data_IF_034710329523
#
_entry.id   IF_034710329523
#
_cell.length_a   1.000
_cell.length_b   1.000
_cell.length_c   1.000
_cell.angle_alpha   90.00
_cell.angle_beta   90.00
_cell.angle_gamma   90.00
#
_symmetry.space_group_name_H-M   'P 1'
#
loop_
_entity.id
_entity.type
_entity.pdbx_description
1 polymer ?
#
# COMPACT_ATOMS: atom_id res chain seq x y z
N UNK A 1 -10.07 7.75 -23.52
CA UNK A 1 -10.57 6.93 -21.99
C UNK A 1 -9.17 7.55 -21.20
N UNK A 2 -9.87 8.01 -19.90
CA UNK A 2 -8.80 8.88 -19.09
C UNK A 2 -7.87 7.93 -18.74
N UNK A 3 -6.93 8.34 -18.00
CA UNK A 3 -5.82 7.40 -16.94
C UNK A 3 -6.96 7.25 -16.34
N UNK A 4 -7.35 7.90 -15.78
CA UNK A 4 -8.57 7.09 -14.35
C UNK A 4 -9.50 5.75 -14.93
N UNK A 5 -9.90 6.12 -15.47
CA UNK A 5 -10.80 4.76 -16.29
C UNK A 5 -10.03 3.60 -16.78
N UNK A 6 -9.01 3.96 -17.49
CA UNK A 6 -8.01 2.62 -17.48
C UNK A 6 -7.58 1.89 -16.61
N UNK A 7 -6.74 3.11 -15.51
CA UNK A 7 -6.79 2.21 -13.96
C UNK A 7 -7.86 1.43 -13.55
N UNK A 8 -9.04 2.00 -13.22
CA UNK A 8 -10.41 1.49 -12.77
C UNK A 8 -10.63 0.30 -13.35
N UNK A 9 -10.08 0.19 -14.69
CA UNK A 9 -10.67 -1.14 -15.75
C UNK A 9 -9.37 -2.51 -15.41
N UNK A 10 -8.39 -1.48 -15.52
CA UNK A 10 -6.94 -2.22 -14.81
C UNK A 10 -7.21 -3.69 -13.97
N UNK A 11 -7.92 -2.54 -12.95
CA UNK A 11 -7.68 -2.70 -11.40
C UNK A 11 -9.12 -4.11 -11.46
N UNK A 12 -10.05 -3.93 -12.03
CA UNK A 12 -11.47 -4.70 -12.36
C UNK A 12 -10.80 -6.38 -12.66
N UNK A 13 -9.89 -5.80 -13.62
CA UNK A 13 -9.49 -7.12 -14.51
C UNK A 13 -9.08 -7.74 -13.20
N UNK A 14 -8.45 -7.36 -12.22
CA UNK A 14 -7.90 -8.55 -11.60
C UNK A 14 -8.71 -9.24 -10.08
N UNK A 15 -9.90 -8.91 -10.70
CA UNK A 15 -11.18 -9.54 -9.75
C UNK A 15 -11.14 -10.96 -9.88
N UNK A 16 -11.35 -11.71 -8.82
CA UNK A 16 -11.30 -13.38 -8.96
C UNK A 16 -12.76 -13.51 -9.25
N UNK A 17 -12.32 -14.66 -10.48
CA UNK A 17 -14.11 -15.01 -11.12
C UNK A 17 -15.10 -15.49 -10.21
N UNK A 18 -16.31 -14.97 -10.29
CA UNK A 18 -17.44 -15.35 -9.44
C UNK A 18 -17.42 -16.84 -8.77
N UNK A 19 -17.30 -17.90 -9.79
CA UNK A 19 -17.49 -19.55 -10.41
C UNK A 19 -16.78 -19.86 -8.67
N UNK A 20 -15.26 -19.26 -8.95
CA UNK A 20 -14.25 -19.32 -7.94
C UNK A 20 -14.38 -18.70 -6.81
N UNK A 21 -14.93 -17.45 -6.27
CA UNK A 21 -15.33 -16.68 -5.47
C UNK A 21 -16.00 -17.21 -4.31
N UNK A 22 -17.17 -17.61 -5.25
CA UNK A 22 -18.31 -18.63 -4.39
C UNK A 22 -18.21 -19.92 -4.02
N UNK A 23 -16.88 -20.65 -4.76
CA UNK A 23 -16.46 -21.59 -4.49
C UNK A 23 -15.73 -22.27 -2.83
N UNK A 24 -14.84 -20.67 -2.77
CA UNK A 24 -14.14 -20.30 -1.53
C UNK A 24 -14.42 -20.94 -0.51
N UNK A 25 -13.64 -22.27 -0.23
CA UNK A 25 -13.97 -23.20 1.66
C UNK A 25 -13.75 -21.73 2.54
N UNK A 26 -13.17 -20.46 2.42
CA UNK A 26 -12.43 -19.49 3.59
C UNK A 26 -12.60 -18.00 2.47
N UNK A 27 -12.58 -16.88 3.33
CA UNK A 27 -12.32 -15.75 2.60
C UNK A 27 -11.06 -15.42 2.19
N UNK A 28 -10.95 -15.01 0.57
CA UNK A 28 -9.80 -14.77 -0.01
C UNK A 28 -9.04 -13.64 0.91
N UNK A 29 -9.47 -12.85 1.16
CA UNK A 29 -9.52 -11.34 1.50
C UNK A 29 -8.78 -11.01 2.93
N UNK A 30 -7.89 -9.99 3.35
CA UNK A 30 -6.91 -10.05 4.24
C UNK A 30 -5.80 -10.06 4.24
N UNK A 31 -5.00 -9.67 5.41
CA UNK A 31 -3.83 -10.36 5.60
C UNK A 31 -3.48 -10.34 7.07
N UNK A 32 -2.76 -11.37 7.26
CA UNK A 32 -2.04 -11.38 8.62
C UNK A 32 -1.78 -10.06 9.37
N UNK A 33 -2.32 -9.76 10.42
CA UNK A 33 -2.28 -8.27 10.88
C UNK A 33 -0.50 -8.44 11.37
N UNK A 34 0.39 -9.40 12.03
CA UNK A 34 1.38 -9.09 12.01
C UNK A 34 2.41 -8.79 11.51
N UNK A 35 1.89 -8.85 9.94
CA UNK A 35 2.95 -9.01 8.85
C UNK A 35 3.20 -7.45 8.84
N UNK A 36 2.07 -6.83 8.65
CA UNK A 36 1.88 -5.25 8.68
C UNK A 36 3.30 -4.87 10.17
N UNK A 37 2.82 -5.24 11.31
CA UNK A 37 3.58 -5.10 12.81
C UNK A 37 5.31 -4.97 12.16
N UNK A 38 5.74 -6.38 11.54
CA UNK A 38 7.38 -6.84 11.27
C UNK A 38 7.93 -5.55 10.22
N UNK A 39 6.47 -5.10 9.36
CA UNK A 39 6.92 -4.17 8.31
C UNK A 39 7.48 -2.95 8.95
N UNK A 40 6.53 -2.37 9.67
CA UNK A 40 6.78 -0.91 10.29
C UNK A 40 7.70 -1.15 11.17
N UNK A 41 8.04 -2.22 12.18
CA UNK A 41 9.64 -2.41 12.98
C UNK A 41 10.48 -2.58 12.19
N UNK A 42 10.52 -3.16 10.86
CA UNK A 42 11.73 -3.03 9.97
C UNK A 42 12.09 -1.57 9.57
N UNK A 43 11.03 -1.00 9.19
CA UNK A 43 11.06 0.25 8.48
C UNK A 43 11.75 1.20 9.74
N UNK A 44 11.79 0.98 11.09
CA UNK A 44 11.98 1.89 12.13
C UNK A 44 13.24 1.48 12.51
N UNK A 45 13.88 0.07 12.34
CA UNK A 45 15.08 -0.30 11.94
C UNK A 45 16.22 0.38 11.32
N UNK A 46 15.51 -0.02 9.94
CA UNK A 46 15.94 0.28 8.72
C UNK A 46 16.79 1.46 8.08
N UNK A 47 17.38 1.50 7.04
CA UNK A 47 17.79 2.71 6.54
C UNK A 47 16.51 3.83 6.02
N UNK A 48 16.06 5.23 6.04
CA UNK A 48 15.21 5.58 5.06
C UNK A 48 14.90 4.97 3.78
N UNK A 49 14.26 5.07 3.41
CA UNK A 49 13.50 4.31 1.62
C UNK A 49 13.41 6.05 1.35
N UNK A 50 13.02 5.70 -0.25
CA UNK A 50 13.15 7.01 -1.02
C UNK A 50 12.06 7.84 -0.68
N UNK A 51 10.98 6.96 -0.12
CA UNK A 51 9.45 7.35 0.26
C UNK A 51 9.87 8.34 1.68
N UNK A 52 10.42 7.90 2.75
CA UNK A 52 10.86 8.68 3.59
C UNK A 52 11.52 9.41 3.43
N UNK A 53 12.52 9.56 2.94
CA UNK A 53 13.71 10.88 2.38
C UNK A 53 12.66 11.88 1.57
N UNK A 54 11.79 11.70 0.76
CA UNK A 54 10.76 12.60 -0.32
C UNK A 54 10.07 13.29 0.82
N UNK A 55 9.50 12.76 1.84
CA UNK A 55 8.64 13.18 2.80
C UNK A 55 9.07 14.01 4.16
N UNK A 56 10.24 13.62 4.42
CA UNK A 56 11.03 14.17 5.43
C UNK A 56 11.81 15.56 4.51
N UNK A 57 12.08 15.61 3.56
CA UNK A 57 12.65 16.54 2.58
C UNK A 57 11.49 17.94 2.61
N UNK A 58 10.71 17.79 2.73
CA UNK A 58 9.31 18.79 2.61
C UNK A 58 8.76 19.15 4.07
N UNK A 59 9.10 18.21 5.12
CA UNK A 59 8.75 18.54 6.36
C UNK A 59 9.24 19.39 7.24
N UNK A 60 8.89 20.34 7.87
CA UNK A 60 9.44 21.45 8.71
C UNK A 60 9.62 20.92 10.09
N UNK A 61 10.41 21.03 10.90
CA UNK A 61 10.61 20.52 12.25
C UNK A 61 9.33 20.59 12.75
N UNK A 62 8.70 19.44 13.88
CA UNK A 62 7.58 19.59 14.25
C UNK A 62 6.64 19.77 13.77
N UNK A 63 6.82 19.42 12.38
CA UNK A 63 5.26 19.44 11.28
C UNK A 63 4.52 17.93 12.01
N UNK A 64 3.28 18.55 10.99
CA UNK A 64 2.52 17.20 10.78
C UNK A 64 2.37 16.29 9.94
N UNK A 65 2.26 15.11 10.04
CA UNK A 65 2.36 14.35 8.40
C UNK A 65 1.22 13.55 8.59
N UNK A 66 0.37 13.37 7.73
CA UNK A 66 -0.89 12.02 7.78
C UNK A 66 -0.46 11.09 6.52
N UNK A 67 -1.15 10.27 7.39
CA UNK A 67 -0.50 8.74 6.68
C UNK A 67 -1.78 7.85 6.53
N UNK A 68 -2.01 7.89 5.09
CA UNK A 68 -3.51 7.63 4.58
C UNK A 68 -3.22 6.16 4.47
N UNK A 69 -4.61 5.28 5.12
CA UNK A 69 -3.77 3.58 4.68
C UNK A 69 -2.71 3.34 5.31
N UNK A 70 -2.61 3.69 7.03
CA UNK A 70 -1.39 4.03 7.47
C UNK A 70 -1.20 2.63 8.25
N UNK A 71 -1.63 1.56 8.18
CA UNK A 71 -1.75 -0.12 8.50
C UNK A 71 -1.09 0.39 10.27
N UNK A 72 0.25 -0.28 10.43
CA UNK A 72 1.41 -0.39 11.32
C UNK A 72 1.93 0.92 11.21
N UNK A 73 2.03 1.69 10.43
CA UNK A 73 2.84 3.05 10.30
C UNK A 73 4.43 2.99 9.94
N UNK A 74 4.30 1.92 8.92
CA UNK A 74 5.85 1.75 8.48
C UNK A 74 6.50 2.87 7.17
N UNK A 75 5.19 3.69 6.90
CA UNK A 75 5.54 4.92 6.21
C UNK A 75 5.58 6.22 6.47
N UNK A 76 4.79 6.55 8.35
CA UNK A 76 5.21 7.30 8.92
C UNK A 76 5.92 7.79 10.17
N UNK A 77 5.77 6.07 10.78
CA UNK A 77 6.82 6.30 12.34
C UNK A 77 8.23 7.05 11.77
N UNK A 78 9.10 6.50 10.66
CA UNK A 78 10.34 6.44 10.11
C UNK A 78 10.56 8.09 10.08
N UNK A 79 9.30 9.24 10.12
CA UNK A 79 9.31 10.48 9.77
C UNK A 79 9.76 11.19 11.28
N UNK A 80 9.53 10.60 12.42
CA UNK A 80 9.49 11.23 13.65
C UNK A 80 10.68 10.72 14.48
N UNK A 81 11.50 11.76 14.56
CA UNK A 81 11.55 13.49 14.46
C UNK A 81 12.10 13.17 12.40
N UNK A 82 11.98 14.27 11.94
CA UNK A 82 10.94 15.74 12.13
C UNK A 82 9.97 15.57 12.56
N UNK A 83 9.33 14.99 12.19
CA UNK A 83 7.48 15.41 12.68
C UNK A 83 7.26 15.11 14.30
N UNK A 84 6.41 15.86 14.46
CA UNK A 84 6.13 16.57 15.73
C UNK A 84 4.40 15.54 16.13
N UNK A 85 4.30 15.85 14.92
CA UNK A 85 2.65 14.93 14.68
C UNK A 85 2.35 13.94 13.85
N UNK A 86 1.51 12.83 13.93
CA UNK A 86 1.34 11.80 13.02
C UNK A 86 0.20 11.51 12.81
N UNK A 87 -0.93 12.35 11.85
CA UNK A 87 -2.30 11.67 12.20
C UNK A 87 -2.69 10.62 11.21
N UNK A 88 -2.63 9.48 12.01
CA UNK A 88 -3.42 8.23 10.96
C UNK A 88 -4.18 7.61 10.74
N UNK A 89 -4.66 7.48 9.49
CA UNK A 89 -5.97 7.11 8.70
C UNK A 89 -5.77 5.74 8.19
N UNK A 90 -6.54 4.48 8.59
CA UNK A 90 -6.67 3.43 8.61
C UNK A 90 -8.28 2.81 8.82
N UNK A 91 -9.32 2.27 7.80
CA UNK A 91 -10.34 1.36 7.99
C UNK A 91 -9.88 0.38 9.15
N UNK A 92 -9.52 -0.52 9.57
CA UNK A 92 -8.62 -1.44 10.46
C UNK A 92 -8.16 -0.62 11.80
N UNK A 93 -8.77 -0.91 12.75
CA UNK A 93 -8.54 -0.56 14.05
C UNK A 93 -7.53 -1.27 15.05
N UNK A 94 -7.05 -2.08 14.51
CA UNK A 94 -6.21 -3.27 15.20
C UNK A 94 -4.67 -2.79 14.11
N UNK A 95 -4.94 -2.06 12.84
CA UNK A 95 -3.84 -1.80 12.72
C UNK A 95 -3.71 0.00 13.63
N UNK A 96 -4.34 0.37 14.05
CA UNK A 96 -4.36 2.05 14.31
C UNK A 96 -3.58 1.79 15.73
N UNK A 97 -4.12 0.85 16.36
CA UNK A 97 -3.60 0.51 17.71
C UNK A 97 -2.54 0.14 17.62
N UNK A 98 -1.95 -0.96 16.68
CA UNK A 98 -0.54 -1.05 16.45
C UNK A 98 0.60 0.08 16.25
N UNK A 99 -0.51 0.98 15.61
CA UNK A 99 0.76 1.97 14.60
C UNK A 99 1.07 2.90 16.19
N UNK A 100 -0.13 3.02 17.15
CA UNK A 100 -0.14 3.36 18.20
C UNK A 100 1.04 3.37 19.47
N UNK A 101 1.11 1.94 19.76
CA UNK A 101 2.25 1.30 20.17
C UNK A 101 3.65 1.50 19.98
N UNK A 102 3.43 1.35 18.71
CA UNK A 102 4.93 1.27 18.10
C UNK A 102 5.15 3.29 17.71
N UNK A 103 4.55 3.64 17.96
CA UNK A 103 4.78 5.43 17.60
C UNK A 103 5.05 5.86 19.30
N UNK A 104 4.51 5.32 20.06
CA UNK A 104 4.56 5.32 21.77
C UNK A 104 6.13 6.27 22.19
N UNK A 105 5.72 8.08 22.90
CA UNK A 105 6.98 8.59 22.84
C UNK A 105 7.94 8.79 21.59
N UNK A 106 7.05 9.16 20.27
CA UNK A 106 8.02 9.46 19.36
C UNK A 106 7.67 10.75 18.35
N UNK A 107 6.10 11.04 18.61
CA UNK A 107 5.59 12.06 18.12
C UNK A 107 4.08 11.36 18.65
N UNK A 108 3.44 13.26 18.44
CA UNK A 108 1.89 12.88 19.12
C UNK A 108 0.87 12.59 18.06
N UNK A 109 0.41 11.15 18.40
CA UNK A 109 -0.39 10.52 17.20
C UNK A 109 -1.70 10.70 17.66
N UNK A 110 -2.30 11.28 16.44
CA UNK A 110 -3.97 10.81 16.42
C UNK A 110 -4.38 10.01 15.10
N UNK A 111 -5.40 8.77 15.91
CA UNK A 111 -5.97 7.86 15.22
C UNK A 111 -6.80 8.61 14.42
N UNK A 112 -7.25 8.52 13.40
CA UNK A 112 -8.73 8.88 12.64
C UNK A 112 -9.26 6.81 11.85
N UNK A 113 -10.21 6.24 12.59
CA UNK A 113 -10.76 5.50 12.11
C UNK A 113 -11.44 5.82 10.49
N UNK A 114 -10.94 5.15 9.33
CA UNK A 114 -12.08 5.24 8.40
C UNK A 114 -11.74 5.28 7.21
N UNK A 115 -12.06 5.15 5.87
CA UNK A 115 -11.69 4.86 4.77
C UNK A 115 -11.75 6.60 4.22
N UNK A 116 -10.06 6.73 2.94
CA UNK A 116 -9.76 8.12 2.30
C UNK A 116 -10.76 7.54 1.15
N UNK A 117 -11.28 8.87 0.70
CA UNK A 117 -11.43 10.07 0.90
C UNK A 117 -12.28 10.65 2.28
N UNK A 118 -13.15 9.32 2.23
CA UNK A 118 -14.62 9.44 3.41
C UNK A 118 -14.18 10.38 4.63
N UNK A 119 -12.99 9.77 5.25
CA UNK A 119 -11.81 10.44 6.61
C UNK A 119 -11.71 12.08 6.55
N UNK A 120 -11.66 12.55 4.91
CA UNK A 120 -10.56 14.00 4.46
C UNK A 120 -11.46 15.17 5.20
N UNK A 121 -12.61 14.77 5.82
CA UNK A 121 -13.37 16.25 6.65
C UNK A 121 -13.13 16.06 7.93
N UNK A 122 -12.16 15.11 8.85
CA UNK A 122 -12.41 14.46 10.12
C UNK A 122 -10.39 15.20 10.26
N UNK A 123 -9.81 15.18 8.90
CA UNK A 123 -8.57 15.91 9.08
C UNK A 123 -8.13 17.35 8.73
N UNK A 124 -7.48 17.92 9.25
CA UNK A 124 -7.21 19.20 8.86
C UNK A 124 -6.45 19.48 7.80
N UNK A 125 -5.58 20.48 7.37
CA UNK A 125 -4.64 21.11 6.23
C UNK A 125 -3.39 20.27 7.17
N UNK A 126 -2.64 19.30 7.00
CA UNK A 126 -1.03 18.55 7.14
C UNK A 126 -0.04 19.37 6.21
N UNK A 127 1.45 19.38 7.24
CA UNK A 127 2.78 19.55 6.27
C UNK A 127 2.56 18.35 5.03
N UNK A 128 2.95 17.39 5.14
CA UNK A 128 2.94 16.48 4.12
C UNK A 128 2.25 14.89 4.18
N UNK A 129 1.70 14.33 3.28
CA UNK A 129 0.85 13.14 3.30
C UNK A 129 1.64 12.25 2.66
N UNK A 130 1.82 11.15 3.68
CA UNK A 130 2.42 10.12 2.87
C UNK A 130 1.01 8.54 2.53
N UNK A 131 1.60 7.93 1.70
CA UNK A 131 0.37 7.28 1.33
C UNK A 131 1.23 5.81 0.95
N UNK A 132 0.86 4.79 1.58
CA UNK A 132 2.56 3.21 0.64
C UNK A 132 1.40 2.65 0.61
N UNK A 133 1.36 1.61 -0.16
CA UNK A 133 1.06 0.35 -0.40
C UNK A 133 -0.63 -0.04 -0.85
N UNK A 134 -1.56 1.47 -0.71
CA UNK A 134 -2.47 1.74 -0.73
C UNK A 134 -3.47 1.56 -2.57
N UNK A 135 -2.66 2.19 -3.09
CA UNK A 135 -3.25 2.69 -4.63
C UNK A 135 -4.05 1.45 -5.58
N UNK A 136 -3.19 0.05 -5.10
CA UNK A 136 -3.95 -1.22 -5.87
C UNK A 136 -5.34 -1.43 -4.92
N UNK A 137 -5.50 -0.33 -4.35
CA UNK A 137 -7.26 -0.85 -3.89
C UNK A 137 -8.34 -0.02 -3.79
N UNK A 138 -7.68 0.88 -4.65
CA UNK A 138 -8.43 2.01 -4.81
C UNK A 138 -8.76 2.37 -6.56
N UNK A 139 -10.07 2.13 -7.03
CA UNK A 139 -10.58 1.85 -7.90
C UNK A 139 -10.94 3.75 -8.55
N UNK A 140 -11.36 4.38 -7.53
CA UNK A 140 -11.24 5.96 -8.22
C UNK A 140 -10.16 6.51 -7.21
N UNK A 141 -9.05 6.08 -7.83
CA UNK A 141 -7.31 6.92 -7.55
C UNK A 141 -7.57 8.38 -8.35
N UNK A 142 -8.30 8.94 -9.24
CA UNK A 142 -8.12 10.49 -9.24
C UNK A 142 -8.61 11.07 -8.48
N UNK A 143 -10.22 10.58 -7.70
CA UNK A 143 -10.72 11.53 -6.81
C UNK A 143 -9.87 10.94 -5.51
N UNK A 144 -9.08 10.22 -5.58
CA UNK A 144 -8.47 9.70 -4.16
C UNK A 144 -7.23 10.43 -3.96
N UNK A 145 -6.38 10.63 -5.50
CA UNK A 145 -4.99 11.62 -4.94
C UNK A 145 -5.45 12.95 -5.26
N UNK A 146 -6.50 13.74 -5.38
CA UNK A 146 -6.80 14.67 -5.39
C UNK A 146 -7.15 15.17 -3.81
N UNK A 147 -8.16 14.68 -3.40
CA UNK A 147 -8.30 14.44 -1.62
C UNK A 147 -6.86 14.44 -0.93
N UNK A 148 -5.72 13.79 -1.10
CA UNK A 148 -4.67 13.36 -0.51
C UNK A 148 -4.09 15.28 -1.28
N UNK A 149 -4.10 15.74 -2.17
CA UNK A 149 -3.47 17.16 -2.35
C UNK A 149 -3.89 18.15 -1.87
N UNK A 150 -5.45 18.42 -1.62
CA UNK A 150 -6.50 18.98 -1.03
C UNK A 150 -6.03 19.35 0.26
N UNK A 151 -5.62 18.34 0.97
CA UNK A 151 -5.16 18.36 2.53
C UNK A 151 -3.63 18.76 2.57
N UNK A 152 -2.86 18.72 1.86
CA UNK A 152 -1.03 18.43 1.85
C UNK A 152 -1.01 20.25 1.54
N UNK A 153 0.10 20.78 2.40
CA UNK A 153 0.36 22.14 2.44
C UNK A 153 1.82 22.18 1.65
N UNK A 154 2.54 21.11 1.35
CA UNK A 154 3.82 20.72 1.15
C UNK A 154 4.15 19.93 -0.09
N UNK A 155 3.60 18.86 0.51
CA UNK A 155 3.58 17.79 -0.94
C UNK A 155 2.67 16.12 0.07
N UNK A 156 2.46 15.81 -1.33
CA UNK A 156 2.12 14.64 -1.53
C UNK A 156 3.17 13.55 -1.54
N UNK A 157 3.29 12.41 -1.28
CA UNK A 157 4.29 10.91 -1.44
C UNK A 157 3.81 9.97 -1.71
N UNK A 158 3.04 9.18 -2.90
CA UNK A 158 2.40 8.03 -2.65
C UNK A 158 3.79 7.04 -3.37
N UNK A 159 3.59 5.80 -2.16
CA UNK A 159 4.37 4.63 -2.52
C UNK A 159 3.59 3.60 -3.12
N UNK A 160 3.47 3.03 -4.11
CA UNK A 160 3.52 1.43 -4.80
C UNK A 160 4.28 0.76 -5.18
N UNK A 161 3.75 -0.61 -5.51
CA UNK A 161 4.57 -1.38 -6.07
C UNK A 161 4.78 -1.11 -7.56
N UNK A 162 5.64 -1.69 -8.68
CA UNK A 162 6.04 -0.92 -10.00
C UNK A 162 4.74 -1.84 -10.78
N UNK A 163 4.93 -3.01 -10.11
CA UNK A 163 3.70 -3.68 -11.07
C UNK A 163 2.65 -4.15 -9.91
N UNK A 164 1.31 -4.86 -10.11
CA UNK A 164 0.12 -4.92 -9.37
C UNK A 164 0.57 -6.46 -7.85
N UNK A 165 0.41 -5.88 -7.10
CA UNK A 165 1.01 -6.61 -6.07
C UNK A 165 1.02 -7.94 -6.00
N UNK A 166 -0.29 -8.82 -6.28
CA UNK A 166 -0.55 -10.14 -6.74
C UNK A 166 -0.24 -10.85 -8.23
N UNK A 167 0.83 -9.81 -8.79
CA UNK A 167 1.43 -10.66 -10.11
C UNK A 167 2.49 -11.59 -10.25
N UNK A 168 3.33 -11.29 -8.61
CA UNK A 168 4.01 -13.10 -8.69
C UNK A 168 3.06 -14.15 -8.19
N UNK A 169 1.75 -13.83 -8.22
CA UNK A 169 0.79 -15.37 -7.60
C UNK A 169 0.23 -15.92 -9.18
N UNK A 170 0.66 -14.89 -10.11
CA UNK A 170 0.00 -15.49 -11.39
C UNK A 170 1.02 -16.69 -12.06
N UNK A 171 1.62 -17.35 -12.15
CA UNK A 171 1.77 -18.68 -12.10
C UNK A 171 1.29 -19.83 -11.23
N UNK A 172 0.80 -19.88 -9.95
CA UNK A 172 0.07 -20.38 -9.44
C UNK A 172 -1.19 -19.83 -10.03
N UNK A 173 -2.23 -19.05 -10.16
CA UNK A 173 -3.18 -18.64 -10.76
C UNK A 173 -3.23 -19.74 -11.94
N UNK A 174 -2.32 -19.81 -13.38
CA UNK A 174 -2.60 -20.50 -13.93
C UNK A 174 -2.03 -21.84 -14.03
N UNK A 175 -1.51 -22.48 -12.51
CA UNK A 175 -1.34 -23.94 -12.55
C UNK A 175 -2.61 -24.31 -11.80
N UNK A 176 -3.08 -23.74 -10.38
CA UNK A 176 -4.38 -24.25 -10.21
C UNK A 176 -5.81 -24.38 -10.65
N UNK A 177 -5.85 -22.89 -11.52
CA UNK A 177 -7.21 -22.64 -12.06
C UNK A 177 -6.97 -22.51 -13.65
N UNK A 178 -6.05 -22.41 -14.51
CA UNK A 178 -5.46 -22.47 -15.72
C UNK A 178 -5.90 -20.89 -16.38
N UNK A 179 -6.03 -19.87 -15.36
CA UNK A 179 -6.13 -18.35 -15.36
C UNK A 179 -5.10 -17.52 -15.33
N UNK A 180 -4.83 -17.02 -16.77
CA UNK A 180 -3.69 -16.12 -16.81
C UNK A 180 -3.63 -14.97 -15.99
N UNK A 181 -3.46 -13.99 -15.17
CA UNK A 181 -3.71 -12.75 -14.57
C UNK A 181 -2.94 -11.71 -15.50
N UNK A 182 -3.68 -10.52 -15.62
CA UNK A 182 -3.14 -9.22 -16.17
C UNK A 182 -2.09 -8.77 -15.36
N UNK A 183 -1.68 -8.00 -16.68
CA UNK A 183 -0.31 -7.38 -16.42
C UNK A 183 -0.32 -6.03 -16.07
N UNK A 184 -1.26 -5.30 -16.12
CA UNK A 184 -1.90 -3.68 -15.66
C UNK A 184 -2.94 -4.13 -14.53
N UNK A 185 -3.17 -2.63 -13.76
CA UNK A 185 -2.41 -1.86 -14.30
C UNK A 185 -0.85 -1.82 -13.19
N UNK A 186 -0.29 -0.65 -13.78
CA UNK A 186 1.10 -0.53 -13.31
C UNK A 186 0.77 0.86 -12.35
N UNK A 187 2.31 1.04 -11.70
CA UNK A 187 3.12 2.39 -11.36
C UNK A 187 2.92 3.56 -12.32
N UNK A 188 3.36 3.11 -13.33
CA UNK A 188 3.11 3.95 -14.67
C UNK A 188 1.65 4.88 -15.20
N UNK A 189 0.83 4.00 -15.20
CA UNK A 189 -0.96 4.15 -15.17
C UNK A 189 -0.92 4.81 -13.82
N UNK A 190 -0.60 4.56 -12.79
CA UNK A 190 -1.01 5.22 -11.52
C UNK A 190 -0.71 6.47 -11.86
N UNK A 191 0.59 6.95 -12.09
CA UNK A 191 1.67 8.38 -12.31
C UNK A 191 0.65 9.26 -13.25
N UNK A 192 0.14 8.64 -15.00
CA UNK A 192 -0.59 9.04 -15.46
C UNK A 192 -1.80 9.49 -14.52
N UNK A 193 -2.59 8.78 -14.04
CA UNK A 193 -3.61 9.28 -13.21
C UNK A 193 -3.20 10.24 -12.49
N UNK A 194 -2.46 10.65 -11.48
CA UNK A 194 -1.83 11.65 -10.55
C UNK A 194 -1.82 12.82 -11.13
N UNK A 195 -1.11 12.61 -12.80
CA UNK A 195 -1.00 13.72 -13.35
C UNK A 195 -1.76 14.58 -13.82
N UNK A 196 -2.62 13.51 -14.30
CA UNK A 196 -4.68 14.00 -14.78
C UNK A 196 -5.12 14.70 -13.91
N UNK A 197 -5.21 13.99 -12.63
CA UNK A 197 -5.82 14.31 -11.64
C UNK A 197 -5.48 15.80 -10.92
N UNK A 198 -3.95 16.09 -10.62
CA UNK A 198 -4.02 17.23 -10.10
C UNK A 198 -2.93 18.03 -10.65
N UNK A 199 -3.08 18.09 -12.30
CA UNK A 199 -2.03 19.03 -12.99
C UNK A 199 -0.82 19.87 -12.92
N UNK A 200 -0.65 18.72 -11.57
CA UNK A 200 0.76 19.02 -10.99
C UNK A 200 1.80 18.62 -11.84
N UNK A 201 3.26 19.21 -11.61
CA UNK A 201 4.58 18.61 -11.89
C UNK A 201 4.43 17.15 -10.89
N UNK A 202 4.66 15.87 -11.50
CA UNK A 202 5.23 14.36 -10.60
C UNK A 202 6.48 14.22 -10.57
N UNK A 203 7.03 14.36 -9.79
CA UNK A 203 8.53 13.41 -9.76
C UNK A 203 8.53 12.03 -9.50
N UNK A 204 9.88 10.94 -9.79
CA UNK A 204 9.45 9.51 -9.55
C UNK A 204 10.54 9.11 -9.22
N UNK A 205 10.63 8.25 -8.50
CA UNK A 205 11.67 7.43 -8.32
C UNK A 205 11.96 5.99 -8.15
N UNK A 206 12.72 4.94 -8.48
CA UNK A 206 12.23 3.29 -8.55
C UNK A 206 13.48 2.92 -7.57
N UNK A 207 12.86 2.36 -6.49
CA UNK A 207 14.05 1.51 -5.74
C UNK A 207 13.39 -0.01 -5.61
N UNK A 208 14.09 -0.97 -4.96
CA UNK A 208 13.97 -2.16 -4.53
C UNK A 208 14.18 -2.16 -3.07
N UNK A 209 12.72 -2.78 -2.27
CA UNK A 209 12.58 -3.38 -1.60
C UNK A 209 13.35 -4.81 -1.31
N UNK A 210 14.25 -4.53 -0.01
CA UNK A 210 15.40 -5.53 -0.39
C UNK A 210 14.75 -7.28 0.14
N UNK A 211 13.52 -7.28 0.46
CA UNK A 211 12.77 -8.50 1.33
C UNK A 211 11.35 -8.38 0.34
N UNK A 212 11.24 -9.46 -0.19
CA UNK A 212 10.17 -9.71 -0.81
C UNK A 212 8.94 -9.47 -0.14
N UNK A 213 7.64 -9.37 -0.46
CA UNK A 213 6.26 -9.43 0.53
C UNK A 213 6.41 -10.79 1.09
N UNK A 214 6.54 -11.58 0.23
CA UNK A 214 6.15 -13.22 0.80
C UNK A 214 7.75 -13.44 0.84
N UNK A 215 9.10 -13.08 1.41
CA UNK A 215 10.35 -13.56 1.77
C UNK A 215 9.93 -14.70 2.76
N UNK A 216 9.52 -14.61 3.50
CA UNK A 216 8.82 -16.06 4.54
C UNK A 216 7.86 -16.90 3.87
N UNK A 217 8.53 -18.35 3.35
CA UNK A 217 7.44 -19.53 3.01
C UNK A 217 7.30 -20.27 3.75
N UNK A 218 7.09 -19.59 5.21
CA UNK A 218 6.34 -20.35 6.18
C UNK A 218 5.14 -20.80 6.19
N UNK A 219 4.48 -21.41 7.13
CA UNK A 219 3.38 -21.99 6.98
C UNK A 219 2.17 -20.96 6.84
N UNK A 220 2.46 -19.75 7.44
CA UNK A 220 1.32 -18.66 7.86
C UNK A 220 1.55 -18.15 6.14
N UNK A 221 2.59 -17.81 5.72
CA UNK A 221 2.63 -17.80 4.09
C UNK A 221 1.83 -18.44 3.14
N UNK A 222 2.12 -19.73 3.60
CA UNK A 222 1.60 -20.88 2.58
C UNK A 222 0.04 -20.71 2.89
N UNK A 223 -0.61 -20.22 4.16
CA UNK A 223 -2.17 -20.84 4.39
C UNK A 223 -2.85 -19.00 3.66
N UNK A 224 -2.14 -18.40 3.79
CA UNK A 224 -2.41 -16.61 3.09
C UNK A 224 -2.43 -17.26 1.40
N UNK A 225 -1.69 -17.57 0.79
CA UNK A 225 -1.44 -17.85 -0.28
C UNK A 225 -2.51 -18.81 -0.87
N UNK A 226 -2.37 -19.91 -0.24
CA UNK A 226 -4.07 -20.66 -0.49
C UNK A 226 -5.46 -20.07 -0.40
N UNK A 227 -5.31 -19.10 0.62
CA UNK A 227 -6.42 -18.65 0.70
C UNK A 227 -7.22 -17.93 -0.76
N UNK A 228 -5.93 -17.26 -1.01
CA UNK A 228 -5.97 -15.84 -2.12
C UNK A 228 -6.17 -16.96 -3.22
N UNK A 229 -6.00 -18.17 -3.42
CA UNK A 229 -6.24 -18.72 -4.33
C UNK A 229 -7.09 -19.81 -4.36
N UNK A 230 -8.31 -19.18 -3.50
CA UNK A 230 -9.40 -19.86 -2.82
C UNK A 230 -9.42 -21.70 -3.23
N UNK A 231 -8.23 -22.12 -2.64
CA UNK A 231 -8.11 -23.32 -2.57
C UNK A 231 -8.24 -24.14 -1.01
N UNK A 232 -8.88 -25.11 -0.88
CA UNK A 232 -9.17 -26.12 0.06
C UNK A 232 -7.57 -26.14 0.87
N UNK A 233 -7.81 -26.15 2.59
CA UNK A 233 -6.59 -26.58 3.55
C UNK A 233 -6.05 -27.32 2.74
N UNK A 234 -6.53 -28.66 2.16
CA UNK A 234 -5.65 -29.89 1.69
C UNK A 234 -4.40 -29.47 0.14
N UNK A 235 -4.71 -28.30 -0.16
CA UNK A 235 -3.72 -27.55 -1.03
C UNK A 235 -2.43 -27.26 -0.65
N UNK A 236 -2.23 -26.88 0.92
CA UNK A 236 -0.84 -26.35 1.59
C UNK A 236 0.01 -26.87 0.97
N UNK A 237 0.32 -28.43 1.13
CA UNK A 237 1.27 -28.54 0.61
C UNK A 237 1.90 -28.41 -1.01
N UNK A 238 1.37 -28.48 -1.64
CA UNK A 238 1.03 -28.43 -3.39
C UNK A 238 1.62 -27.27 -3.46
N UNK A 239 0.82 -25.80 -2.61
CA UNK A 239 0.81 -24.70 -2.66
C UNK A 239 2.10 -24.25 -2.33
N UNK A 240 2.90 -24.51 -1.39
CA UNK A 240 4.17 -24.87 -1.24
C UNK A 240 5.18 -25.08 -1.76
N UNK A 241 4.77 -26.29 -2.44
CA UNK A 241 5.85 -26.64 -3.78
C UNK A 241 5.95 -25.75 -4.32
N UNK A 242 4.76 -25.07 -5.15
CA UNK A 242 4.53 -24.15 -5.92
C UNK A 242 4.87 -22.51 -6.44
N UNK A 243 5.29 -22.49 -4.33
CA UNK A 243 5.71 -21.19 -4.08
C UNK A 243 7.41 -21.54 -4.14
N UNK A 244 8.06 -22.64 -3.59
CA UNK A 244 9.35 -22.52 -3.87
C UNK A 244 9.77 -22.71 -5.49
N UNK A 245 9.17 -22.78 -6.29
CA UNK A 245 9.28 -22.69 -7.50
C UNK A 245 9.10 -21.18 -8.17
N UNK A 246 8.65 -20.54 -7.32
CA UNK A 246 9.09 -19.27 -7.67
C UNK A 246 10.24 -18.56 -7.38
N UNK A 247 10.79 -17.66 -8.09
CA UNK A 247 12.32 -16.97 -7.92
C UNK A 247 11.92 -15.70 -7.15
N UNK A 248 13.10 -16.08 -6.14
CA UNK A 248 12.87 -14.91 -5.48
C UNK A 248 13.31 -13.79 -5.60
N UNK A 249 12.26 -12.47 -5.89
CA UNK A 249 13.07 -11.25 -6.68
C UNK A 249 12.78 -10.07 -5.31
N UNK A 250 13.59 -9.00 -5.45
CA UNK A 250 13.29 -8.02 -5.00
C UNK A 250 12.04 -7.25 -5.25
N UNK A 251 10.99 -6.47 -4.88
CA UNK A 251 9.59 -5.87 -4.77
C UNK A 251 10.45 -4.95 -5.39
N UNK A 252 10.51 -4.49 -6.78
CA UNK A 252 10.72 -3.23 -7.36
C UNK A 252 9.47 -2.31 -7.01
N UNK A 253 9.64 -1.06 -6.42
CA UNK A 253 9.14 -0.17 -5.68
C UNK A 253 9.10 1.30 -6.47
N UNK A 254 7.95 2.36 -6.79
CA UNK A 254 7.93 3.21 -7.52
C UNK A 254 7.11 4.30 -6.05
N UNK A 255 8.22 5.32 -5.77
CA UNK A 255 7.64 6.87 -4.91
C UNK A 255 7.45 7.86 -5.63
N UNK A 256 6.10 8.31 -5.77
CA UNK A 256 5.79 9.10 -6.43
C UNK A 256 5.58 10.85 -5.88
N UNK A 257 5.86 11.58 -5.84
CA UNK A 257 5.41 12.61 -5.43
C UNK A 257 5.43 14.02 -5.76
N UNK A 258 4.38 15.08 -5.09
CA UNK A 258 4.18 15.90 -5.99
C UNK A 258 3.86 17.43 -4.88
N UNK A 259 3.48 18.38 -5.33
CA UNK A 259 3.60 19.50 -4.46
C UNK A 259 1.56 19.71 -3.83
N UNK A 260 1.49 20.04 -2.81
CA UNK A 260 0.31 20.15 -2.10
C UNK A 260 -0.59 21.07 -2.18
N UNK A 261 -1.54 21.50 -2.27
CA UNK A 261 -3.28 22.00 -2.82
C UNK A 261 -3.15 23.05 -1.62
N UNK A 262 -3.52 22.50 -0.09
CA UNK A 262 -3.71 23.33 0.83
C UNK A 262 -3.19 24.55 1.16
N UNK A 263 -3.41 25.66 0.89
CA UNK A 263 -3.34 26.88 0.94
C UNK A 263 -2.76 27.36 2.46
#
# INVERSE_FOLDING_TARGET
MTAAARWAEGLAAWAIPDAILAAAPESPWGFPSGVFVEVARAALDGPPTPTHRRAAAALPPGGVVLDVGSGAGAASLPLAPPAGRIVAVDQDAEMLRALADLGAGRADIELVAGRWPDAADRVGPVDVVVCANVAYNVADLGGFVAALAAVARHRVVLELSARHPQEPLGPLWRHFWGIDRPEGPTANDALAVVREATGAPVSTERWERSRAFMGDRGPETVAWVRRRLCLPAEADVEVAEQLDRLAEAPSAMVTLWWPGQAG
#
